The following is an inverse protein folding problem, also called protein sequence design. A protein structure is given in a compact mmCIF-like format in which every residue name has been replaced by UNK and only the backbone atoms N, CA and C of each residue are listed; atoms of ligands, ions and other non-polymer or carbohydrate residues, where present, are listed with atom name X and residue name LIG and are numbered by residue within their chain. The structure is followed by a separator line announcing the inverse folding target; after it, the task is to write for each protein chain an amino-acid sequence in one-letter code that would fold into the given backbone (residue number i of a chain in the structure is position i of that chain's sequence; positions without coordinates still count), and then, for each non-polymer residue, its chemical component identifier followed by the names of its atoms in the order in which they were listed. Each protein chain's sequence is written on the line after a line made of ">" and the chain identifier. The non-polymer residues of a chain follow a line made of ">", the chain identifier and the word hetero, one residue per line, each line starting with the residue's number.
data_IF_128013366686
#
_entry.id   IF_128013366686
#
_cell.length_a   1.000
_cell.length_b   1.000
_cell.length_c   1.000
_cell.angle_alpha   90.00
_cell.angle_beta   90.00
_cell.angle_gamma   90.00
#
_symmetry.space_group_name_H-M   'P 1'
#
loop_
_entity.id
_entity.type
_entity.pdbx_description
1 polymer ?
#
# COMPACT_ATOMS: atom_id res chain seq x y z
N UNK A 1 -23.60 0.63 -0.97
CA UNK A 1 -22.89 0.40 -2.13
C UNK A 1 -22.25 1.69 -2.75
N UNK A 2 -21.28 2.27 -2.89
CA UNK A 2 -20.69 3.43 -3.58
C UNK A 2 -20.05 3.13 -5.26
N UNK A 3 -20.25 3.83 -6.34
CA UNK A 3 -19.70 2.98 -6.96
C UNK A 3 -18.55 3.59 -6.99
N UNK A 4 -17.23 2.86 -7.96
CA UNK A 4 -16.16 3.41 -7.92
C UNK A 4 -15.57 4.28 -9.29
N UNK A 5 -14.45 5.08 -9.08
CA UNK A 5 -14.62 6.64 -9.90
C UNK A 5 -13.64 5.17 -10.88
N UNK A 6 -13.97 5.56 -12.34
CA UNK A 6 -12.94 5.17 -13.93
C UNK A 6 -12.09 5.77 -13.00
N UNK A 7 -10.96 5.00 -13.32
CA UNK A 7 -8.91 4.71 -13.24
C UNK A 7 -8.76 4.25 -14.77
N UNK A 8 -8.25 5.09 -15.33
CA UNK A 8 -7.21 5.28 -16.33
C UNK A 8 -5.79 5.03 -15.90
N UNK A 9 -5.35 4.49 -17.16
CA UNK A 9 -3.95 4.14 -17.39
C UNK A 9 -3.36 5.37 -17.93
N UNK A 10 -2.36 6.08 -17.09
CA UNK A 10 -1.47 7.06 -17.83
C UNK A 10 -0.17 6.38 -18.35
N UNK A 11 0.83 7.22 -18.85
CA UNK A 11 2.34 7.34 -18.62
C UNK A 11 3.39 7.11 -17.42
N UNK A 12 2.51 7.69 -16.57
CA UNK A 12 2.95 8.08 -15.11
C UNK A 12 2.51 6.71 -14.10
N UNK A 13 1.41 5.90 -14.59
CA UNK A 13 0.85 4.43 -13.57
C UNK A 13 -0.79 5.00 -13.86
N UNK A 14 -1.51 5.17 -13.36
CA UNK A 14 -2.96 5.59 -13.13
C UNK A 14 -3.44 6.89 -12.31
N UNK A 15 -4.99 6.98 -12.97
CA UNK A 15 -5.29 8.24 -12.02
C UNK A 15 -6.93 8.22 -12.14
N UNK A 16 -7.80 9.01 -11.34
CA UNK A 16 -9.16 8.85 -11.47
C UNK A 16 -9.32 10.69 -10.93
N UNK A 17 -10.45 10.67 -11.57
CA UNK A 17 -10.81 11.65 -11.35
C UNK A 17 -12.05 12.22 -10.16
N UNK A 18 -11.83 13.09 -9.06
CA UNK A 18 -13.20 12.92 -8.43
C UNK A 18 -14.45 13.69 -9.12
N UNK A 19 -15.57 13.77 -8.37
CA UNK A 19 -16.47 14.71 -8.74
C UNK A 19 -16.14 16.13 -7.92
N UNK A 20 -15.44 16.85 -7.25
CA UNK A 20 -14.97 17.66 -7.12
C UNK A 20 -13.49 18.35 -7.51
N UNK A 21 -13.21 17.58 -8.75
CA UNK A 21 -12.40 17.79 -9.66
C UNK A 21 -10.72 17.66 -9.63
N UNK A 22 -10.45 16.71 -7.75
CA UNK A 22 -9.35 16.24 -7.72
C UNK A 22 -8.99 15.30 -8.27
N UNK A 23 -7.83 15.30 -8.41
CA UNK A 23 -7.07 14.07 -9.53
C UNK A 23 -6.67 12.88 -8.59
N UNK A 24 -6.43 11.94 -8.36
CA UNK A 24 -5.65 10.74 -7.98
C UNK A 24 -4.82 9.91 -8.56
N UNK A 25 -3.60 10.29 -8.56
CA UNK A 25 -2.59 9.41 -9.18
C UNK A 25 -2.16 8.32 -8.26
N UNK A 26 -2.63 6.94 -9.06
CA UNK A 26 -1.63 5.85 -8.29
C UNK A 26 -0.48 5.44 -9.07
N UNK A 27 0.61 5.11 -8.65
CA UNK A 27 1.42 4.26 -9.16
C UNK A 27 2.15 2.91 -8.45
N UNK A 28 3.07 2.30 -9.01
CA UNK A 28 3.73 1.27 -8.24
C UNK A 28 4.94 2.12 -8.55
N UNK A 29 5.99 1.21 -7.75
CA UNK A 29 7.55 1.12 -8.21
C UNK A 29 7.96 -0.12 -7.90
N UNK A 30 9.41 -0.14 -8.27
CA UNK A 30 9.81 -1.62 -7.38
C UNK A 30 10.75 -1.08 -6.46
N UNK A 31 10.15 -2.41 -5.26
CA UNK A 31 10.85 -2.18 -4.29
C UNK A 31 11.96 -3.52 -3.80
N UNK A 32 12.79 -3.02 -3.18
CA UNK A 32 13.65 -4.86 -3.20
C UNK A 32 13.95 -4.72 -1.19
N UNK A 33 13.40 -6.09 -0.84
CA UNK A 33 13.73 -6.76 0.17
C UNK A 33 14.71 -7.56 0.68
N UNK A 34 15.23 -8.11 1.65
CA UNK A 34 16.15 -9.60 1.33
C UNK A 34 15.62 -10.42 2.60
N UNK A 35 15.65 -11.54 1.61
CA UNK A 35 15.44 -12.75 2.08
C UNK A 35 16.22 -13.67 3.22
N UNK A 36 16.20 -14.74 3.73
CA UNK A 36 17.08 -14.99 5.03
C UNK A 36 18.29 -15.16 4.39
N UNK A 37 18.80 -15.69 2.72
CA UNK A 37 20.01 -15.98 2.30
C UNK A 37 20.64 -14.19 2.03
N UNK A 38 19.98 -13.69 1.97
CA UNK A 38 20.82 -12.27 1.45
C UNK A 38 19.92 -11.52 0.36
N UNK A 39 19.61 -12.56 -0.28
CA UNK A 39 19.03 -12.21 -1.79
C UNK A 39 18.20 -10.92 -2.08
N UNK A 40 18.24 -10.38 -3.21
CA UNK A 40 17.38 -8.91 -3.61
C UNK A 40 15.65 -10.17 -3.74
N UNK A 41 14.77 -10.02 -3.14
CA UNK A 41 13.49 -9.72 -3.19
C UNK A 41 12.67 -8.97 -3.73
N UNK A 42 11.99 -8.84 -5.11
CA UNK A 42 11.70 -8.07 -5.88
C UNK A 42 10.05 -8.01 -5.31
N UNK A 43 9.48 -6.81 -4.99
CA UNK A 43 8.55 -6.57 -4.52
C UNK A 43 7.63 -5.03 -5.46
N UNK A 44 6.39 -5.33 -5.13
CA UNK A 44 6.19 -4.08 -5.92
C UNK A 44 5.77 -2.92 -4.76
N UNK A 45 5.97 -1.57 -5.04
CA UNK A 45 5.56 -0.61 -3.59
C UNK A 45 4.36 0.38 -4.41
N UNK A 46 3.17 0.40 -3.69
CA UNK A 46 2.15 1.02 -3.93
C UNK A 46 1.64 2.15 -3.54
N UNK A 47 1.56 3.22 -4.28
CA UNK A 47 1.18 4.71 -3.37
C UNK A 47 0.54 5.53 -4.28
N UNK A 48 -0.03 6.34 -3.47
CA UNK A 48 -1.25 7.53 -4.52
C UNK A 48 -0.73 9.11 -3.50
N UNK A 49 -1.21 10.01 -4.23
CA UNK A 49 -1.57 11.22 -3.96
C UNK A 49 -2.52 11.81 -4.85
N UNK A 50 -2.96 13.01 -4.42
CA UNK A 50 -3.70 14.35 -5.11
C UNK A 50 -3.22 14.87 -5.34
N UNK A 51 -3.57 16.25 -6.41
CA UNK A 51 -3.43 17.19 -7.15
C UNK A 51 -5.08 17.83 -7.24
N UNK A 52 -4.90 18.86 -6.82
CA UNK A 52 -4.13 19.55 -5.73
C UNK A 52 -4.24 19.06 -4.72
N UNK A 53 -2.59 18.90 -3.65
CA UNK A 53 -2.83 18.37 -2.30
C UNK A 53 -3.38 18.67 -1.38
N UNK A 54 -5.16 17.89 -1.36
CA UNK A 54 -6.01 18.17 -0.01
C UNK A 54 -6.08 17.13 0.83
N UNK A 55 -6.13 17.37 2.33
CA UNK A 55 -6.44 16.95 3.27
C UNK A 55 -7.69 16.95 3.29
N UNK A 56 -8.01 15.45 3.81
CA UNK A 56 -9.47 15.36 4.37
C UNK A 56 -10.57 15.33 3.58
N UNK A 57 -10.79 15.07 2.02
CA UNK A 57 -11.55 14.62 1.56
C UNK A 57 -12.87 13.60 2.10
N UNK A 58 -13.59 13.97 2.08
CA UNK A 58 -14.91 12.93 2.93
C UNK A 58 -15.90 12.49 1.75
N UNK A 59 -14.79 12.32 0.53
CA UNK A 59 -15.65 11.48 -0.51
C UNK A 59 -15.49 9.63 -0.19
N UNK A 60 -16.13 8.80 -0.01
CA UNK A 60 -16.37 7.74 0.53
C UNK A 60 -15.78 6.76 -0.94
N UNK A 61 -16.31 7.59 -2.08
CA UNK A 61 -15.55 6.87 -3.23
C UNK A 61 -14.26 6.95 -3.52
N UNK A 62 -13.70 7.47 -2.78
CA UNK A 62 -11.75 7.64 -2.90
C UNK A 62 -11.69 6.41 -2.57
N UNK A 63 -12.08 5.72 -1.24
CA UNK A 63 -11.71 4.46 -0.44
C UNK A 63 -12.10 3.43 -1.63
N UNK A 64 -13.30 3.63 -2.06
CA UNK A 64 -13.78 2.12 -3.07
C UNK A 64 -13.02 2.05 -4.07
N UNK A 65 -12.57 3.32 -4.79
CA UNK A 65 -11.75 3.31 -5.93
C UNK A 65 -10.38 2.37 -5.93
N UNK A 66 -9.96 3.21 -4.88
CA UNK A 66 -8.39 2.56 -4.43
C UNK A 66 -8.38 1.07 -3.83
N UNK A 67 -9.51 0.97 -3.16
CA UNK A 67 -9.34 -0.77 -2.48
C UNK A 67 -9.63 -1.66 -4.00
N UNK A 68 -10.83 -1.38 -4.75
CA UNK A 68 -11.30 -1.80 -6.01
C UNK A 68 -10.06 -2.48 -6.91
N UNK A 69 -9.11 -0.83 -7.25
CA UNK A 69 -7.86 -0.93 -7.43
C UNK A 69 -6.74 -2.15 -7.32
N UNK A 70 -6.89 -2.09 -5.72
CA UNK A 70 -5.49 -3.03 -5.34
C UNK A 70 -6.24 -4.25 -5.48
N UNK A 71 -7.31 -4.55 -5.23
CA UNK A 71 -7.92 -6.10 -5.53
C UNK A 71 -8.01 -6.55 -6.81
N UNK A 72 -8.51 -5.47 -8.23
CA UNK A 72 -8.18 -5.89 -9.63
C UNK A 72 -7.16 -6.18 -9.53
N UNK A 73 -5.45 -5.56 -8.96
CA UNK A 73 -4.16 -5.43 -9.46
C UNK A 73 -3.81 -6.99 -8.66
N UNK A 74 -4.27 -7.90 -7.50
CA UNK A 74 -4.20 -8.66 -7.26
C UNK A 74 -4.61 -9.96 -7.99
N UNK A 75 -5.84 -9.82 -8.57
CA UNK A 75 -6.33 -10.54 -9.68
C UNK A 75 -5.53 -11.06 -10.18
N UNK A 76 -5.13 -9.95 -11.21
CA UNK A 76 -4.34 -10.39 -12.10
C UNK A 76 -2.96 -10.40 -11.83
N UNK A 77 -2.67 -10.71 -10.64
CA UNK A 77 -1.27 -11.10 -9.96
C UNK A 77 -1.42 -11.60 -9.13
N UNK A 78 -1.71 -12.93 -8.97
CA UNK A 78 -2.33 -13.21 -7.55
C UNK A 78 -1.12 -14.11 -6.15
N UNK A 79 0.05 -14.41 -6.86
CA UNK A 79 1.14 -14.45 -6.64
C UNK A 79 2.50 -13.25 -6.41
N UNK A 80 2.09 -12.30 -6.20
CA UNK A 80 2.93 -11.02 -5.81
C UNK A 80 2.48 -10.58 -4.44
N UNK A 81 3.78 -10.41 -3.98
CA UNK A 81 3.70 -9.38 -2.45
C UNK A 81 3.60 -7.69 -2.91
N UNK A 82 2.54 -7.00 -2.59
CA UNK A 82 2.86 -5.46 -2.74
C UNK A 82 3.32 -5.15 -1.04
N UNK A 83 3.91 -3.77 -1.19
CA UNK A 83 4.56 -2.58 -0.51
C UNK A 83 3.61 -1.63 -0.13
N UNK A 84 2.73 -1.48 0.78
CA UNK A 84 1.91 0.15 0.73
C UNK A 84 3.46 0.84 1.83
N UNK A 85 3.84 1.95 1.15
CA UNK A 85 4.71 2.70 2.15
C UNK A 85 4.08 3.80 2.45
N UNK A 86 4.08 4.46 3.72
CA UNK A 86 2.90 6.06 4.11
C UNK A 86 4.54 6.96 3.56
N UNK A 87 4.16 7.64 2.55
CA UNK A 87 4.72 9.03 2.52
C UNK A 87 5.02 9.83 3.97
N UNK A 88 6.21 10.20 4.09
CA UNK A 88 6.30 11.30 5.28
C UNK A 88 6.20 12.30 5.50
N UNK A 89 5.66 12.96 4.09
CA UNK A 89 5.43 14.31 3.89
C UNK A 89 4.85 14.71 4.52
N UNK A 90 5.12 16.11 5.15
CA UNK A 90 4.09 16.77 5.73
C UNK A 90 4.08 16.15 7.67
N UNK A 91 4.68 14.96 7.82
CA UNK A 91 4.18 14.23 9.03
C UNK A 91 3.35 13.63 9.53
N UNK A 92 2.80 13.29 8.16
CA UNK A 92 1.40 12.31 7.52
C UNK A 92 1.17 11.11 7.93
N UNK A 93 2.28 10.54 7.68
CA UNK A 93 2.13 9.12 7.54
C UNK A 93 1.64 8.47 8.16
N UNK A 94 1.37 8.54 9.91
CA UNK A 94 0.55 8.00 11.08
C UNK A 94 -0.72 8.05 10.37
N UNK A 95 -0.87 9.17 9.84
CA UNK A 95 -2.34 9.38 9.57
C UNK A 95 -2.98 8.56 8.08
N UNK A 96 -1.98 8.48 7.34
CA UNK A 96 -2.00 7.74 6.32
C UNK A 96 -2.63 5.89 6.86
N UNK A 97 -1.15 5.72 7.71
CA UNK A 97 -1.71 4.30 8.15
C UNK A 97 -2.99 4.15 8.70
N UNK A 98 -3.22 4.77 9.35
CA UNK A 98 -4.60 4.97 10.22
C UNK A 98 -5.82 4.84 9.35
N UNK A 99 -6.02 5.54 8.04
CA UNK A 99 -7.07 5.85 7.03
C UNK A 99 -6.79 4.71 6.42
N UNK A 100 -5.85 3.99 5.59
CA UNK A 100 -5.59 2.99 5.42
C UNK A 100 -5.82 1.85 5.97
N UNK A 101 -5.13 1.04 7.22
CA UNK A 101 -5.76 0.58 7.99
C UNK A 101 -7.16 0.54 8.25
N UNK A 102 -7.79 1.61 7.97
CA UNK A 102 -9.41 1.58 8.20
C UNK A 102 -10.26 1.71 6.79
N UNK A 103 -9.39 1.54 5.81
CA UNK A 103 -10.20 0.76 4.66
C UNK A 103 -9.77 -0.83 4.61
N UNK A 104 -8.50 -1.22 4.63
CA UNK A 104 -8.74 -2.56 4.74
C UNK A 104 -9.51 -3.47 5.65
N UNK A 105 -9.50 -3.10 6.62
CA UNK A 105 -10.57 -3.47 7.59
C UNK A 105 -11.85 -3.78 6.93
N UNK A 106 -12.14 -3.18 5.86
CA UNK A 106 -13.75 -3.81 4.57
C UNK A 106 -13.65 -4.42 3.50
N UNK A 107 -12.24 -5.12 3.48
CA UNK A 107 -11.87 -6.27 2.84
C UNK A 107 -11.25 -7.09 3.30
N UNK A 108 -11.58 -7.12 4.49
CA UNK A 108 -11.52 -8.50 5.74
C UNK A 108 -11.48 -10.00 4.61
N UNK A 109 -10.51 -11.23 4.78
CA UNK A 109 -10.41 -11.82 4.02
C UNK A 109 -10.19 -12.68 2.98
N UNK A 110 -9.44 -11.14 1.98
CA UNK A 110 -8.92 -11.77 0.58
C UNK A 110 -7.51 -11.52 0.88
N UNK A 111 -7.31 -10.32 1.23
CA UNK A 111 -5.91 -9.61 1.42
C UNK A 111 -5.58 -9.54 2.92
N UNK A 112 -4.39 -10.45 3.20
CA UNK A 112 -4.09 -9.82 4.28
C UNK A 112 -2.89 -8.53 4.45
N UNK A 113 -2.77 -7.93 5.97
CA UNK A 113 -1.99 -6.85 5.64
C UNK A 113 -1.28 -7.12 7.27
N UNK A 114 0.27 -7.53 6.38
CA UNK A 114 1.42 -7.13 8.05
C UNK A 114 2.12 -5.93 8.01
N UNK A 115 1.39 -5.54 9.03
CA UNK A 115 2.32 -3.81 9.41
C UNK A 115 3.50 -3.94 10.10
N UNK A 116 4.27 -2.80 9.73
CA UNK A 116 5.53 -2.63 10.57
C UNK A 116 5.38 -2.55 12.05
N UNK A 117 6.39 -3.16 12.71
CA UNK A 117 6.45 -3.26 14.54
C UNK A 117 6.05 -2.03 14.71
N UNK A 118 5.93 -1.66 16.01
CA UNK A 118 5.93 -0.49 16.79
C UNK A 118 6.99 -0.12 17.14
N UNK A 119 7.88 -0.54 17.12
CA UNK A 119 9.33 0.52 17.62
C UNK A 119 9.96 0.79 15.77
N UNK A 120 9.78 0.48 14.82
CA UNK A 120 9.63 0.70 13.63
C UNK A 120 9.10 2.05 13.39
N UNK A 121 7.53 2.01 13.44
CA UNK A 121 6.73 2.94 13.47
C UNK A 121 7.17 4.39 14.67
N UNK A 122 7.88 4.28 15.55
CA UNK A 122 8.18 5.30 16.54
C UNK A 122 9.93 5.84 15.84
N UNK A 123 10.51 5.05 14.90
CA UNK A 123 11.59 5.32 14.36
C UNK A 123 10.74 6.38 12.77
N UNK A 124 9.43 6.31 12.93
CA UNK A 124 8.73 7.50 11.40
C UNK A 124 8.83 6.59 10.70
N UNK A 125 8.69 4.91 10.79
CA UNK A 125 8.42 3.92 9.31
C UNK A 125 7.48 3.82 9.39
N UNK A 126 6.51 3.95 8.24
CA UNK A 126 4.83 3.44 8.20
C UNK A 126 4.64 2.60 7.20
N UNK A 127 5.04 1.22 7.36
CA UNK A 127 4.45 0.68 5.65
C UNK A 127 3.71 -0.64 6.23
N UNK A 128 3.31 -1.16 5.44
CA UNK A 128 2.83 -2.91 5.66
C UNK A 128 2.97 -3.45 4.06
N UNK A 129 3.12 -4.83 4.41
CA UNK A 129 3.18 -5.94 3.55
C UNK A 129 1.58 -6.16 2.71
N UNK A 130 1.15 -6.46 2.42
CA UNK A 130 0.48 -6.57 1.21
C UNK A 130 0.17 -7.81 0.21
N UNK A 131 -0.17 -9.05 0.92
CA UNK A 131 -0.81 -9.85 0.19
C UNK A 131 -1.96 -10.62 0.26
N UNK A 132 -2.08 -11.36 -0.70
CA UNK A 132 -3.48 -11.89 -0.88
C UNK A 132 -3.26 -13.56 0.07
N UNK A 133 -4.16 -13.63 0.82
CA UNK A 133 -4.71 -14.99 1.37
C UNK A 133 -4.20 -16.20 1.43
N UNK A 134 -5.00 -16.51 0.35
CA UNK A 134 -4.14 -17.82 -0.75
C UNK A 134 -2.96 -17.79 -1.82
N UNK A 135 -2.02 -16.31 -1.36
CA UNK A 135 -0.40 -16.41 -2.08
C UNK A 135 -0.01 -17.49 -1.73
N UNK A 136 0.86 -18.43 -2.52
CA UNK A 136 1.58 -19.71 -2.10
C UNK A 136 2.85 -19.13 -1.51
N UNK A 137 3.40 -17.77 -1.55
CA UNK A 137 4.47 -17.36 -1.10
C UNK A 137 4.73 -15.92 0.02
N UNK A 138 3.17 -16.27 0.26
CA UNK A 138 2.93 -15.47 1.39
C UNK A 138 4.19 -15.12 2.60
N UNK A 139 4.61 -16.17 2.79
CA UNK A 139 5.17 -16.73 4.18
C UNK A 139 6.74 -16.05 3.82
N UNK A 140 7.33 -16.09 2.45
CA UNK A 140 8.65 -15.70 1.98
C UNK A 140 8.28 -14.18 1.91
N UNK A 141 7.06 -13.30 1.59
CA UNK A 141 7.06 -12.10 1.50
C UNK A 141 6.79 -11.28 2.84
N UNK A 142 6.19 -11.73 3.63
CA UNK A 142 6.09 -11.38 5.02
C UNK A 142 7.12 -11.60 5.86
N UNK A 143 8.57 -12.70 5.97
CA UNK A 143 9.62 -13.10 6.28
C UNK A 143 10.37 -11.88 6.01
N UNK A 144 10.58 -11.56 4.57
CA UNK A 144 11.86 -10.68 3.49
C UNK A 144 11.14 -9.36 4.13
N UNK A 145 9.35 -8.80 4.33
CA UNK A 145 9.35 -7.73 4.64
C UNK A 145 9.99 -7.58 6.52
N UNK A 146 9.68 -8.62 7.08
CA UNK A 146 10.21 -8.06 8.54
C UNK A 146 11.47 -8.18 8.74
N UNK A 147 12.58 -8.54 7.87
CA UNK A 147 13.70 -9.09 7.77
C UNK A 147 14.44 -7.65 7.23
N UNK A 148 13.72 -7.31 6.31
CA UNK A 148 14.65 -5.74 6.05
C UNK A 148 14.18 -4.42 6.39
N UNK A 149 12.80 -4.74 7.34
CA UNK A 149 12.39 -3.37 8.72
C UNK A 149 13.70 -4.00 9.54
N UNK A 150 14.09 -4.74 9.97
CA UNK A 150 15.10 -5.18 11.27
C UNK A 150 16.92 -4.78 10.59
N UNK A 151 16.99 -5.15 9.30
CA UNK A 151 18.53 -4.47 9.19
C UNK A 151 18.41 -3.24 8.75
N UNK A 152 17.03 -2.57 8.27
CA UNK A 152 17.39 -1.12 7.75
C UNK A 152 17.23 -0.32 9.08
N UNK A 153 16.33 -0.51 10.14
CA UNK A 153 16.21 -0.09 11.28
C UNK A 153 16.78 -0.27 12.36
N UNK A 154 17.21 -1.62 12.79
CA UNK A 154 17.81 -2.12 13.67
C UNK A 154 16.87 -2.72 14.96
N UNK A 155 17.40 -3.61 15.45
CA UNK A 155 16.39 -4.17 17.02
C UNK A 155 16.98 -2.74 17.80
N UNK A 156 15.82 -2.47 18.13
CA UNK A 156 16.38 -1.65 19.65
C UNK A 156 16.31 -2.41 21.05
#
# INVERSE_FOLDING_TARGET
>A
MYIPYEVTSTKEGYEFTTKNKIVYKLYFSNYYLTDEQGNDVKVLSFGFYNVPETFNTKDPRIKVTIIEFIMDFFDKNPDIGMLYLCDTKGGLARHRRIIFGSWHREVENEIEKHDCLEHHAKQGYYSSMLVRSDNPLKEYYVDAFYRSLDEYLGDI
#
